data_IF_182301806356
#
_entry.id   IF_182301806356
#
_cell.length_a   1.000
_cell.length_b   1.000
_cell.length_c   1.000
_cell.angle_alpha   90.00
_cell.angle_beta   90.00
_cell.angle_gamma   90.00
#
_symmetry.space_group_name_H-M   'P 1'
#
loop_
_entity.id
_entity.type
_entity.pdbx_description
1 polymer ?
#
# COMPACT_ATOMS: atom_id res chain seq x y z
N UNK A 1 48.88 11.43 16.73
CA UNK A 1 47.77 11.85 15.55
C UNK A 1 46.85 10.71 15.11
N UNK A 2 47.00 9.42 15.57
CA UNK A 2 46.38 8.77 14.69
C UNK A 2 44.82 8.24 15.48
N UNK A 3 44.41 8.90 16.41
CA UNK A 3 43.25 8.31 17.25
C UNK A 3 41.88 9.09 16.74
N UNK A 4 42.73 10.39 16.23
CA UNK A 4 41.12 11.07 15.79
C UNK A 4 40.84 10.96 14.65
N UNK A 5 41.79 10.23 13.31
CA UNK A 5 40.92 10.05 12.02
C UNK A 5 40.41 8.68 12.30
N UNK A 6 40.62 7.75 12.64
CA UNK A 6 39.87 6.60 13.12
C UNK A 6 38.56 6.90 14.10
N UNK A 7 38.29 7.67 14.62
CA UNK A 7 37.32 8.40 15.43
C UNK A 7 36.45 9.20 13.51
N UNK A 8 37.03 9.31 13.16
CA UNK A 8 36.47 10.01 12.31
C UNK A 8 35.83 9.32 10.67
N UNK A 9 36.53 8.51 10.55
CA UNK A 9 36.21 7.41 10.06
C UNK A 9 35.15 6.27 10.62
N UNK A 10 35.27 6.19 11.55
CA UNK A 10 34.31 5.12 12.51
C UNK A 10 32.75 5.87 12.50
N UNK A 11 32.99 7.44 12.74
CA UNK A 11 31.42 8.02 12.80
C UNK A 11 31.09 8.40 11.20
N UNK A 12 31.92 8.70 10.32
CA UNK A 12 31.39 8.87 8.34
C UNK A 12 31.30 7.05 8.57
N UNK A 13 31.62 6.34 8.91
CA UNK A 13 31.00 4.70 8.50
C UNK A 13 29.62 4.27 9.01
N UNK A 14 29.33 4.71 10.44
CA UNK A 14 28.17 4.76 11.41
C UNK A 14 26.95 5.90 10.27
N UNK A 15 27.28 6.92 10.08
CA UNK A 15 26.90 7.93 9.25
C UNK A 15 26.36 7.38 7.61
N UNK A 16 27.08 6.61 7.30
CA UNK A 16 27.08 6.21 5.87
C UNK A 16 25.90 4.94 6.21
N UNK A 17 26.14 4.43 6.90
CA UNK A 17 25.11 3.17 7.04
C UNK A 17 23.36 3.77 7.42
N UNK A 18 23.45 4.45 8.25
CA UNK A 18 22.15 5.59 8.26
C UNK A 18 21.23 6.15 7.08
N UNK A 19 22.66 6.72 6.14
CA UNK A 19 22.27 7.47 5.49
C UNK A 19 21.58 7.05 3.80
N UNK A 20 22.40 5.98 3.44
CA UNK A 20 22.85 6.10 1.83
C UNK A 20 22.44 4.13 1.62
N UNK A 21 22.29 3.41 2.50
CA UNK A 21 21.94 2.51 2.01
C UNK A 21 20.46 2.02 2.03
N UNK A 22 19.89 2.07 1.13
CA UNK A 22 18.24 2.23 0.27
C UNK A 22 17.26 0.74 0.79
N UNK A 23 18.53 -0.02 1.64
CA UNK A 23 17.92 -1.14 1.95
C UNK A 23 18.41 -1.48 3.92
N UNK A 24 18.75 -0.03 4.11
CA UNK A 24 18.97 0.49 5.58
C UNK A 24 18.36 1.23 6.32
N UNK A 25 17.56 1.86 5.04
CA UNK A 25 16.65 2.91 5.72
C UNK A 25 15.32 2.44 6.83
N UNK A 26 15.52 2.81 7.76
CA UNK A 26 14.37 2.72 8.71
C UNK A 26 13.60 3.71 9.28
N UNK A 27 12.46 3.53 8.59
CA UNK A 27 11.68 5.38 9.31
C UNK A 27 11.33 5.17 10.48
N UNK A 28 10.99 3.81 11.38
CA UNK A 28 11.21 3.54 12.71
C UNK A 28 12.07 2.97 13.23
N UNK A 29 13.84 3.14 13.70
CA UNK A 29 14.20 2.72 13.68
C UNK A 29 14.31 1.56 15.02
N UNK A 30 13.95 1.88 15.88
CA UNK A 30 13.20 1.25 17.01
C UNK A 30 12.33 0.11 17.26
N UNK A 31 11.84 0.19 16.31
CA UNK A 31 10.41 -0.22 15.40
C UNK A 31 10.39 -1.24 14.25
N UNK A 32 11.48 -2.43 13.81
CA UNK A 32 12.30 -3.36 12.95
C UNK A 32 10.73 -3.66 12.26
N UNK A 33 9.90 -4.27 12.48
CA UNK A 33 8.79 -4.56 11.58
C UNK A 33 7.74 -3.74 11.18
N UNK A 34 7.69 -2.46 12.32
CA UNK A 34 6.53 -1.79 11.37
C UNK A 34 7.24 -0.67 10.63
N UNK A 35 8.49 -0.57 10.60
CA UNK A 35 9.21 -0.02 9.64
C UNK A 35 9.45 -0.95 8.14
N UNK A 36 9.74 -2.32 8.33
CA UNK A 36 9.31 -3.05 7.46
C UNK A 36 7.64 -2.56 6.84
N UNK A 37 7.25 -3.32 7.38
CA UNK A 37 5.78 -3.23 7.22
C UNK A 37 5.30 -1.73 6.28
N UNK A 38 6.01 -0.87 6.32
CA UNK A 38 5.83 0.84 6.11
C UNK A 38 6.98 0.78 4.73
N UNK A 39 7.72 -0.10 4.59
CA UNK A 39 8.79 -0.15 3.19
C UNK A 39 7.93 -0.77 2.48
N UNK A 40 7.09 -1.40 2.65
CA UNK A 40 6.39 -2.40 1.68
C UNK A 40 5.55 -1.82 1.28
N UNK A 41 4.51 -0.60 2.25
CA UNK A 41 3.56 -0.24 1.68
C UNK A 41 4.40 1.05 0.55
N UNK A 42 5.15 1.93 0.88
CA UNK A 42 6.28 2.50 0.23
C UNK A 42 6.47 1.88 -1.21
N UNK A 43 6.87 0.69 -1.52
CA UNK A 43 6.79 -0.16 -2.48
C UNK A 43 5.91 -0.23 -3.60
N UNK A 44 5.02 -0.06 -2.97
CA UNK A 44 3.55 -0.11 -3.84
C UNK A 44 3.38 1.43 -4.53
N UNK A 45 4.46 2.05 -4.35
CA UNK A 45 3.83 3.36 -4.75
C UNK A 45 4.28 3.39 -6.31
N UNK A 46 5.36 2.14 -6.72
CA UNK A 46 5.95 1.98 -8.01
C UNK A 46 4.94 1.78 -8.89
N UNK A 47 4.01 1.00 -8.75
CA UNK A 47 2.98 0.56 -9.36
C UNK A 47 1.59 1.34 -9.19
N UNK A 48 1.54 2.69 -8.58
CA UNK A 48 0.32 2.76 -8.29
C UNK A 48 -0.38 3.32 -7.17
N UNK A 49 -0.29 2.21 -6.71
CA UNK A 49 -0.70 1.73 -5.41
C UNK A 49 -0.84 2.70 -3.72
N UNK A 50 0.00 3.94 -4.44
CA UNK A 50 0.29 4.87 -3.29
C UNK A 50 0.74 6.10 -4.01
N UNK A 51 1.30 7.18 -2.98
CA UNK A 51 2.40 8.28 -3.37
C UNK A 51 2.99 7.97 -2.05
N UNK A 52 4.61 8.47 -2.19
CA UNK A 52 5.71 8.77 -1.36
C UNK A 52 5.34 9.79 0.21
N UNK A 53 4.37 11.13 -1.03
CA UNK A 53 3.57 11.99 0.03
C UNK A 53 2.85 11.60 0.81
N UNK A 54 2.09 10.72 0.69
CA UNK A 54 0.65 10.25 1.12
C UNK A 54 1.20 9.28 2.38
N UNK A 55 1.93 8.19 2.30
CA UNK A 55 2.42 7.40 3.06
C UNK A 55 3.65 8.14 3.63
N UNK A 56 4.10 9.53 3.96
CA UNK A 56 5.08 9.82 4.82
C UNK A 56 4.15 10.89 5.56
N UNK A 57 2.74 11.27 4.95
CA UNK A 57 2.06 11.28 5.37
C UNK A 57 0.95 10.92 6.86
N UNK A 58 0.43 9.94 6.28
CA UNK A 58 0.25 8.91 7.40
C UNK A 58 1.66 8.41 8.59
N UNK A 59 2.45 8.33 8.15
CA UNK A 59 3.79 7.45 8.91
C UNK A 59 3.95 8.84 9.66
N UNK A 60 3.89 10.29 9.33
CA UNK A 60 3.91 11.35 10.32
C UNK A 60 3.17 11.36 11.85
N UNK A 61 1.74 10.85 11.54
CA UNK A 61 0.90 10.83 12.64
C UNK A 61 0.84 9.37 13.22
N UNK A 62 1.72 8.66 12.52
CA UNK A 62 1.27 7.04 13.80
C UNK A 62 2.62 7.16 14.93
N UNK A 63 2.07 6.77 16.02
CA UNK A 63 3.18 6.39 16.91
C UNK A 63 3.53 5.20 16.90
N UNK A 64 4.94 5.16 16.88
CA UNK A 64 5.29 3.70 16.96
C UNK A 64 4.96 2.91 17.74
N UNK A 65 4.44 1.90 17.48
CA UNK A 65 4.21 0.34 18.04
C UNK A 65 2.94 0.56 18.36
N UNK A 66 2.32 1.79 18.06
CA UNK A 66 0.79 1.66 18.26
C UNK A 66 -0.40 1.47 17.23
N UNK A 67 -0.80 -0.13 17.19
CA UNK A 67 -1.55 -0.64 15.92
C UNK A 67 -2.87 0.29 15.38
N UNK A 68 -3.21 0.89 16.71
CA UNK A 68 -4.40 1.68 16.26
C UNK A 68 -4.02 3.15 15.71
N UNK A 69 -3.30 3.40 15.63
CA UNK A 69 -2.80 4.70 15.31
C UNK A 69 -2.28 4.34 13.73
N UNK A 70 -2.02 3.45 13.32
CA UNK A 70 -1.76 3.08 11.97
C UNK A 70 -2.85 2.54 11.32
N UNK A 71 -3.78 1.59 11.85
CA UNK A 71 -5.19 1.79 11.30
C UNK A 71 -5.95 3.13 11.35
N UNK A 72 -5.96 4.02 11.95
CA UNK A 72 -6.68 5.01 11.71
C UNK A 72 -6.19 6.33 10.51
N UNK A 73 -4.92 6.24 10.86
CA UNK A 73 -3.86 7.18 9.79
C UNK A 73 -4.43 6.65 8.38
N UNK A 74 -4.09 5.01 7.79
CA UNK A 74 -4.02 4.47 7.00
C UNK A 74 -5.34 4.76 6.11
N UNK A 75 -6.95 4.75 7.08
CA UNK A 75 -8.35 4.81 6.78
C UNK A 75 -8.14 5.90 6.04
N UNK A 76 -7.90 7.20 7.05
CA UNK A 76 -7.99 8.60 6.37
C UNK A 76 -7.45 9.16 5.41
N UNK A 77 -6.20 8.32 4.48
CA UNK A 77 -5.35 8.59 3.68
C UNK A 77 -6.77 7.41 2.53
N UNK A 78 -6.42 6.62 2.83
CA UNK A 78 -7.68 5.47 2.06
C UNK A 78 -8.78 6.59 1.85
N UNK A 79 -9.83 6.85 2.84
CA UNK A 79 -11.18 7.32 2.92
C UNK A 79 -11.20 8.89 1.94
N UNK A 80 -9.73 9.50 1.90
CA UNK A 80 -10.13 10.59 1.11
C UNK A 80 -9.63 9.95 -0.19
N UNK A 81 -8.61 9.17 -0.71
CA UNK A 81 -8.57 8.19 -1.93
C UNK A 81 -9.71 8.03 -2.39
N UNK A 82 -10.74 7.63 -1.82
CA UNK A 82 -11.70 6.72 -2.37
C UNK A 82 -12.47 7.79 -2.65
N UNK A 83 -12.86 9.12 -1.56
CA UNK A 83 -14.09 10.55 -1.89
C UNK A 83 -13.23 10.76 -2.90
N UNK A 84 -12.27 11.28 -3.41
CA UNK A 84 -11.60 11.56 -4.34
C UNK A 84 -12.05 10.86 -5.49
N UNK A 85 -11.78 9.58 -5.31
CA UNK A 85 -12.04 8.74 -6.98
C UNK A 85 -13.14 9.05 -7.22
N UNK A 86 -14.25 9.08 -6.23
CA UNK A 86 -15.75 9.38 -6.50
C UNK A 86 -15.96 10.77 -7.05
N UNK A 87 -15.78 11.42 -6.79
CA UNK A 87 -15.80 12.93 -7.56
C UNK A 87 -15.21 12.79 -8.62
N UNK A 88 -13.97 12.09 -8.49
CA UNK A 88 -13.29 12.30 -10.46
C UNK A 88 -14.25 11.70 -11.69
N UNK A 89 -14.61 10.61 -10.76
CA UNK A 89 -15.71 9.82 -11.29
C UNK A 89 -16.86 10.65 -11.96
N UNK A 90 -17.26 11.05 -11.26
CA UNK A 90 -18.57 11.90 -11.80
C UNK A 90 -18.39 13.20 -12.20
N UNK A 91 -17.09 13.37 -12.14
CA UNK A 91 -16.32 14.72 -13.00
C UNK A 91 -15.93 14.00 -14.42
N UNK A 92 -15.97 12.95 -14.70
CA UNK A 92 -15.75 12.28 -15.92
C UNK A 92 -14.02 12.38 -16.51
N UNK A 93 -13.86 12.56 -15.05
CA UNK A 93 -11.94 12.13 -14.94
C UNK A 93 -11.67 11.09 -14.77
N UNK A 94 -11.88 9.81 -15.69
CA UNK A 94 -11.72 8.24 -15.42
C UNK A 94 -10.16 7.64 -14.85
N UNK A 95 -9.52 8.78 -15.53
CA UNK A 95 -8.06 8.02 -15.50
C UNK A 95 -7.35 9.07 -13.69
N UNK A 96 -8.02 9.77 -13.15
CA UNK A 96 -7.52 10.53 -12.19
C UNK A 96 -8.46 9.63 -10.96
N UNK A 97 -9.78 9.22 -11.20
CA UNK A 97 -10.39 8.42 -10.41
C UNK A 97 -9.90 6.86 -10.13
N UNK A 98 -9.81 6.29 -11.29
CA UNK A 98 -8.37 4.93 -11.49
C UNK A 98 -7.57 4.91 -10.58
N UNK A 99 -6.55 6.05 -10.65
CA UNK A 99 -5.44 6.26 -9.62
C UNK A 99 -5.90 6.22 -8.36
N UNK A 100 -6.92 6.96 -8.28
CA UNK A 100 -7.61 7.12 -6.66
C UNK A 100 -8.13 6.20 -6.05
N UNK A 101 -8.92 5.12 -6.89
CA UNK A 101 -9.54 4.20 -6.67
C UNK A 101 -8.43 2.98 -5.98
N UNK A 102 -7.10 3.05 -6.83
CA UNK A 102 -6.11 1.97 -7.15
C UNK A 102 -5.61 2.34 -5.82
N UNK A 103 -5.05 3.47 -5.17
CA UNK A 103 -4.03 4.02 -4.06
C UNK A 103 -5.74 3.93 -2.89
N UNK A 104 -6.75 4.26 -2.66
CA UNK A 104 -7.45 3.77 -1.53
C UNK A 104 -7.33 2.23 -1.32
N UNK A 105 -7.81 1.42 -1.92
CA UNK A 105 -7.64 0.03 -1.99
C UNK A 105 -6.47 -0.40 -1.34
N UNK A 106 -5.24 0.23 -1.68
CA UNK A 106 -4.15 -0.26 -0.87
C UNK A 106 -3.96 0.44 0.07
N UNK A 107 -4.43 1.22 0.68
CA UNK A 107 -4.25 1.99 1.83
C UNK A 107 -5.73 1.13 2.48
N UNK A 108 -6.47 0.95 1.85
CA UNK A 108 -7.37 0.30 2.87
C UNK A 108 -6.73 -0.85 3.69
N UNK A 109 -5.85 -1.75 2.58
CA UNK A 109 -5.39 -2.71 2.72
C UNK A 109 -3.98 -2.58 3.67
N UNK A 110 -3.27 -1.65 3.95
CA UNK A 110 -2.39 -1.13 4.90
C UNK A 110 -3.53 -1.00 6.16
N UNK A 111 -4.40 -0.62 6.56
CA UNK A 111 -5.33 -0.22 7.42
C UNK A 111 -5.71 -1.38 7.96
N UNK A 112 -5.83 -2.18 7.28
CA UNK A 112 -6.16 -3.97 7.43
C UNK A 112 -5.54 -4.65 8.94
N UNK A 113 -4.26 -4.80 7.93
CA UNK A 113 -2.94 -5.34 7.88
C UNK A 113 -2.65 -5.59 9.64
N UNK A 114 -2.58 -4.96 10.46
CA UNK A 114 -2.64 -5.07 12.27
C UNK A 114 -3.76 -5.43 13.01
N UNK A 115 -5.24 -5.23 12.33
CA UNK A 115 -6.31 -5.46 12.54
C UNK A 115 -6.62 -7.60 13.60
N UNK A 116 -6.57 -7.33 14.76
CA UNK A 116 -6.58 -8.76 14.80
C UNK A 116 -8.28 -9.66 13.69
N UNK A 117 -7.67 -10.58 14.17
CA UNK A 117 -8.94 -12.11 13.31
C UNK A 117 -10.57 -11.51 13.56
N UNK A 118 -10.53 -11.31 14.64
CA UNK A 118 -11.86 -10.80 15.45
C UNK A 118 -12.43 -10.04 15.52
N UNK A 119 -11.35 -8.47 15.15
CA UNK A 119 -11.59 -7.53 15.18
C UNK A 119 -13.16 -6.81 14.44
N UNK A 120 -13.97 -6.37 14.68
CA UNK A 120 -14.84 -5.83 13.85
C UNK A 120 -14.88 -4.86 12.56
N UNK A 121 -13.99 -4.14 13.37
CA UNK A 121 -13.22 -3.19 11.91
C UNK A 121 -13.11 -3.86 10.71
N UNK A 122 -12.12 -5.51 10.47
CA UNK A 122 -11.77 -6.08 9.86
C UNK A 122 -12.74 -6.18 8.37
N UNK A 123 -13.47 -6.63 8.16
CA UNK A 123 -14.49 -6.78 7.17
C UNK A 123 -14.66 -6.06 7.16
N UNK A 124 -14.97 -4.76 7.30
CA UNK A 124 -16.03 -3.57 7.01
C UNK A 124 -14.92 -2.62 6.25
N UNK A 125 -12.87 -3.52 6.83
CA UNK A 125 -12.30 -2.14 6.41
C UNK A 125 -11.76 -3.07 5.00
N UNK A 126 -12.03 -4.96 4.83
CA UNK A 126 -11.85 -5.38 3.57
C UNK A 126 -12.97 -5.02 2.68
N UNK A 127 -14.03 -4.41 2.60
CA UNK A 127 -14.87 -4.32 1.99
C UNK A 127 -14.87 -3.11 1.51
N UNK A 128 -14.18 -2.46 2.04
CA UNK A 128 -13.86 -0.96 1.27
C UNK A 128 -12.95 -0.82 0.66
N UNK A 129 -11.76 -2.17 0.78
CA UNK A 129 -10.62 -2.48 0.23
C UNK A 129 -11.01 -3.12 -1.07
N UNK A 130 -12.03 -4.30 -0.91
CA UNK A 130 -12.59 -4.90 -2.36
C UNK A 130 -13.58 -3.66 -3.28
N UNK A 131 -14.81 -3.10 -2.54
CA UNK A 131 -15.22 -2.07 -3.22
C UNK A 131 -13.98 -0.92 -4.31
N UNK A 132 -13.43 -0.31 -4.19
CA UNK A 132 -12.15 0.39 -4.48
C UNK A 132 -11.36 -0.59 -5.64
N UNK A 133 -11.17 -1.35 -5.68
CA UNK A 133 -10.67 -2.44 -6.45
C UNK A 133 -11.44 -2.76 -7.41
N UNK A 134 -12.88 -2.96 -7.34
CA UNK A 134 -13.81 -3.38 -8.57
C UNK A 134 -14.00 -2.19 -8.96
N UNK A 135 -14.14 -1.38 -8.37
CA UNK A 135 -14.10 0.26 -9.60
C UNK A 135 -12.51 0.83 -10.10
N UNK A 136 -11.90 0.15 -9.98
CA UNK A 136 -10.18 0.53 -10.70
C UNK A 136 -10.27 -0.70 -11.78
N UNK A 137 -10.97 -1.77 -11.19
CA UNK A 137 -10.70 -2.86 -12.43
C UNK A 137 -12.33 -2.53 -13.53
N UNK A 138 -13.61 -2.19 -13.25
CA UNK A 138 -14.37 -1.11 -14.77
C UNK A 138 -14.37 -0.28 -14.75
N UNK A 139 -13.46 0.58 -14.88
CA UNK A 139 -12.61 1.69 -15.31
C UNK A 139 -11.39 1.18 -16.35
N UNK A 140 -10.99 0.23 -16.40
CA UNK A 140 -10.11 -0.21 -16.99
C UNK A 140 -10.36 -0.62 -18.35
N UNK A 141 -9.19 -0.30 -19.73
CA UNK A 141 -10.01 -0.43 -20.71
C UNK A 141 -8.94 -1.85 -21.75
N UNK A 142 -9.23 -2.39 -22.13
CA UNK A 142 -10.74 -3.30 -21.61
C UNK A 142 -10.76 -3.58 -19.89
N UNK A 143 -12.03 -3.26 -19.42
CA UNK A 143 -12.37 -3.68 -18.14
C UNK A 143 -11.61 -4.99 -17.57
N UNK A 144 -11.30 -4.83 -16.45
CA UNK A 144 -10.79 -6.14 -15.92
C UNK A 144 -11.99 -6.91 -15.36
N UNK A 145 -11.71 -8.26 -15.34
CA UNK A 145 -12.76 -9.08 -14.64
C UNK A 145 -12.22 -9.76 -13.48
N UNK A 146 -13.58 -9.88 -12.49
CA UNK A 146 -13.55 -10.26 -10.95
C UNK A 146 -14.08 -11.72 -11.37
N UNK A 147 -12.90 -12.85 -11.21
CA UNK A 147 -13.06 -14.38 -11.43
C UNK A 147 -13.58 -14.95 -9.40
N UNK A 148 -15.10 -15.75 -9.53
CA UNK A 148 -15.07 -16.01 -8.23
C UNK A 148 -14.40 -17.51 -8.56
N UNK A 149 -13.69 -18.21 -7.66
CA UNK A 149 -13.22 -19.29 -8.13
C UNK A 149 -13.92 -20.20 -6.53
N UNK A 150 -14.73 -21.31 -7.14
CA UNK A 150 -15.17 -22.40 -5.88
C UNK A 150 -14.25 -23.57 -5.37
N UNK A 151 -13.82 -23.00 -4.14
CA UNK A 151 -13.03 -24.26 -3.74
C UNK A 151 -13.70 -25.02 -2.78
N UNK A 152 -13.82 -26.20 -2.85
CA UNK A 152 -14.14 -27.51 -2.65
C UNK A 152 -14.71 -27.39 -0.53
N UNK A 153 -14.69 -25.94 0.31
CA UNK A 153 -14.40 -26.36 1.37
C UNK A 153 -15.06 -24.38 1.99
N UNK A 154 -14.19 -23.49 1.23
CA UNK A 154 -14.57 -22.11 1.44
C UNK A 154 -15.02 -21.52 -0.18
N UNK A 155 -15.79 -20.57 0.14
CA UNK A 155 -15.87 -19.41 -1.07
C UNK A 155 -14.53 -18.50 -0.88
N UNK A 156 -13.42 -18.52 -1.18
CA UNK A 156 -12.67 -17.17 -1.71
C UNK A 156 -12.60 -16.55 -2.80
N UNK A 157 -12.81 -15.60 -2.93
CA UNK A 157 -13.34 -14.67 -4.14
C UNK A 157 -12.17 -14.29 -4.14
N UNK A 158 -11.14 -14.64 -5.48
CA UNK A 158 -10.16 -14.35 -5.54
C UNK A 158 -10.34 -13.40 -7.08
N UNK A 159 -10.01 -12.27 -6.72
CA UNK A 159 -9.67 -11.32 -8.04
C UNK A 159 -7.86 -11.71 -8.71
N UNK A 160 -8.90 -12.05 -9.87
CA UNK A 160 -7.17 -11.90 -10.64
C UNK A 160 -7.80 -11.00 -12.11
N UNK A 161 -6.52 -10.16 -12.34
CA UNK A 161 -6.35 -9.12 -13.55
C UNK A 161 -5.97 -10.61 -14.47
N UNK A 162 -7.47 -10.92 -15.12
CA UNK A 162 -7.27 -11.51 -16.30
C UNK A 162 -7.64 -10.80 -17.41
N UNK A 163 -6.57 -10.69 -18.71
CA UNK A 163 -6.33 -10.20 -19.75
C UNK A 163 -6.38 -8.50 -19.81
N UNK A 164 -4.83 -8.18 -19.30
CA UNK A 164 -4.49 -6.96 -19.67
C UNK A 164 -3.27 -7.38 -20.90
N UNK A 165 -3.68 -8.39 -21.59
CA UNK A 165 -3.00 -8.58 -22.88
C UNK A 165 -4.08 -9.64 -24.08
N UNK A 166 -4.13 -9.22 -25.08
CA UNK A 166 -4.80 -10.67 -26.17
C UNK A 166 -3.93 -11.45 -26.27
N UNK A 167 -4.69 -12.48 -25.99
CA UNK A 167 -4.23 -13.75 -26.11
C UNK A 167 -3.45 -13.76 -27.55
N UNK A 168 -1.89 -13.51 -27.56
CA UNK A 168 -0.95 -14.05 -28.41
C UNK A 168 -0.85 -15.57 -28.69
N UNK A 169 -1.44 -16.02 -29.22
CA UNK A 169 -0.93 -17.72 -29.18
C UNK A 169 0.34 -17.96 -29.44
N UNK A 170 1.08 -18.03 -28.05
CA UNK A 170 2.49 -18.74 -28.76
C UNK A 170 2.35 -19.91 -28.31
N UNK A 171 1.85 -20.51 -29.30
CA UNK A 171 2.22 -22.25 -29.94
C UNK A 171 3.54 -22.65 -30.17
N UNK A 172 5.01 -22.92 -29.69
CA UNK A 172 5.87 -23.52 -29.83
C UNK A 172 5.98 -24.79 -28.95
#
# INVERSE_FOLDING_TARGET
MSGDEDNLIERITENRQAHFEPYGWHHWPEHPWLAYQFRRGLGETQEGGGTVSECLQAASRMFPGDKESWHREWMRVADRNQKRGLDEEQSGHVRTAMNCYLRAADYYRQAEFHLKPDDPRRLPTFSKMEACSHRFLALLTPPGEVLKSLMKANQFTHISLARLFPATNYLV
#
